data_IF_976201964829
#
_entry.id   IF_976201964829
#
_cell.length_a   1.000
_cell.length_b   1.000
_cell.length_c   1.000
_cell.angle_alpha   90.00
_cell.angle_beta   90.00
_cell.angle_gamma   90.00
#
_symmetry.space_group_name_H-M   'P 1'
#
loop_
_entity.id
_entity.type
_entity.pdbx_description
1 polymer ?
#
# COMPACT_ATOMS: atom_id res chain seq x y z
N UNK A 1 -43.91 -0.95 -12.91
CA UNK A 1 -42.57 -0.52 -12.34
C UNK A 1 -41.74 -2.09 -11.85
N UNK A 2 -40.87 -2.52 -12.39
CA UNK A 2 -40.40 -3.78 -11.84
C UNK A 2 -39.08 -2.82 -11.10
N UNK A 3 -39.00 -3.40 -10.06
CA UNK A 3 -37.85 -3.00 -8.93
C UNK A 3 -36.56 -4.19 -9.98
N UNK A 4 -35.36 -3.47 -10.63
CA UNK A 4 -34.12 -4.25 -10.64
C UNK A 4 -33.62 -4.85 -9.41
N UNK A 5 -34.11 -6.20 -9.29
CA UNK A 5 -33.20 -7.47 -7.96
C UNK A 5 -32.52 -7.63 -8.11
N UNK A 6 -31.68 -7.17 -9.17
CA UNK A 6 -29.97 -7.99 -9.70
C UNK A 6 -28.99 -7.21 -9.10
N UNK A 7 -29.20 -5.30 -9.15
CA UNK A 7 -28.33 -4.69 -7.98
C UNK A 7 -28.60 -4.85 -6.60
N UNK A 8 -30.00 -4.91 -6.25
CA UNK A 8 -30.10 -4.98 -4.71
C UNK A 8 -29.31 -6.22 -3.92
N UNK A 9 -29.53 -7.77 -4.56
CA UNK A 9 -28.79 -8.41 -4.57
C UNK A 9 -27.98 -8.41 -3.84
N UNK A 10 -26.75 -7.95 -5.10
CA UNK A 10 -25.49 -7.46 -4.78
C UNK A 10 -24.91 -6.32 -4.01
N UNK A 11 -25.70 -5.40 -3.55
CA UNK A 11 -25.55 -4.07 -2.50
C UNK A 11 -25.36 -4.71 -1.21
N UNK A 12 -26.83 -5.69 -0.83
CA UNK A 12 -26.80 -6.99 0.06
C UNK A 12 -26.00 -7.47 0.39
N UNK A 13 -24.80 -8.01 -0.48
CA UNK A 13 -24.22 -8.97 -0.41
C UNK A 13 -22.97 -8.24 0.32
N UNK A 14 -22.78 -6.65 -0.30
CA UNK A 14 -21.50 -6.44 -0.16
C UNK A 14 -21.84 -6.22 1.72
N UNK A 15 -23.11 -5.74 1.97
CA UNK A 15 -23.37 -4.77 2.96
C UNK A 15 -22.63 -6.28 4.21
N UNK A 16 -23.18 -7.26 3.81
CA UNK A 16 -23.12 -8.84 4.88
C UNK A 16 -21.43 -8.82 4.67
N UNK A 17 -20.81 -8.67 3.95
CA UNK A 17 -19.20 -9.24 3.33
C UNK A 17 -18.80 -8.23 4.21
N UNK A 18 -18.87 -6.38 4.52
CA UNK A 18 -18.23 -6.03 5.14
C UNK A 18 -18.68 -5.89 6.48
N UNK A 19 -19.73 -6.90 7.13
CA UNK A 19 -19.85 -6.95 8.65
C UNK A 19 -19.17 -8.27 8.85
N UNK A 20 -18.94 -8.70 8.26
CA UNK A 20 -17.97 -10.42 8.13
C UNK A 20 -16.77 -9.85 8.05
N UNK A 21 -16.38 -9.19 6.69
CA UNK A 21 -14.45 -8.20 7.32
C UNK A 21 -14.53 -7.49 9.00
N UNK A 22 -15.31 -6.70 8.78
CA UNK A 22 -15.29 -5.96 10.16
C UNK A 22 -15.25 -6.86 11.28
N UNK A 23 -16.15 -8.02 11.54
CA UNK A 23 -15.34 -9.40 12.50
C UNK A 23 -14.29 -9.65 12.71
N UNK A 24 -13.93 -10.20 11.36
CA UNK A 24 -12.99 -10.67 11.38
C UNK A 24 -11.35 -9.61 12.08
N UNK A 25 -11.55 -8.48 11.68
CA UNK A 25 -10.62 -7.39 11.88
C UNK A 25 -10.73 -7.18 13.32
N UNK A 26 -11.90 -7.02 13.74
CA UNK A 26 -11.64 -7.01 15.82
C UNK A 26 -11.29 -8.21 15.83
N UNK A 27 -12.03 -9.42 15.93
CA UNK A 27 -11.65 -11.03 16.33
C UNK A 27 -10.06 -11.02 16.74
N UNK A 28 -9.42 -10.25 15.28
CA UNK A 28 -7.83 -10.52 15.17
C UNK A 28 -7.43 -9.53 16.23
N UNK A 29 -8.17 -8.68 16.87
CA UNK A 29 -7.75 -7.60 17.01
C UNK A 29 -6.53 -6.38 16.03
N UNK A 30 -6.94 -6.35 15.05
CA UNK A 30 -6.50 -5.18 14.11
C UNK A 30 -7.15 -4.22 14.60
N UNK A 31 -8.21 -3.97 14.89
CA UNK A 31 -9.18 -2.69 15.03
C UNK A 31 -9.94 -2.79 16.54
N UNK A 32 -9.81 -2.06 17.19
CA UNK A 32 -10.46 -2.10 18.67
C UNK A 32 -11.75 -0.07 18.88
N UNK A 33 -12.30 -0.59 19.92
CA UNK A 33 -13.64 0.23 20.16
C UNK A 33 -14.49 0.49 19.02
N UNK A 34 -14.17 1.70 18.01
CA UNK A 34 -14.57 2.31 17.23
C UNK A 34 -13.41 2.64 16.32
N UNK A 35 -12.46 2.22 16.01
CA UNK A 35 -11.54 2.79 15.05
C UNK A 35 -11.36 1.83 13.78
N UNK A 36 -10.59 1.99 12.79
CA UNK A 36 -10.58 1.18 11.20
C UNK A 36 -12.39 1.73 10.71
N UNK A 37 -11.63 0.98 9.01
CA UNK A 37 -13.12 1.15 8.41
C UNK A 37 -12.99 1.01 7.18
N UNK A 38 -14.15 0.28 6.27
CA UNK A 38 -14.53 -0.61 5.09
C UNK A 38 -15.01 0.20 4.13
N UNK A 39 -14.54 0.18 3.03
CA UNK A 39 -15.37 0.28 1.90
C UNK A 39 -15.80 -0.32 1.09
N UNK A 40 -16.60 -0.48 0.13
CA UNK A 40 -16.40 -0.89 -1.47
C UNK A 40 -17.19 -0.44 -2.33
N UNK A 41 -16.54 -0.61 -3.25
CA UNK A 41 -17.36 0.33 -4.56
C UNK A 41 -18.66 -0.63 -4.88
N UNK A 42 -19.83 0.02 -5.44
CA UNK A 42 -20.56 -0.27 -5.83
C UNK A 42 -20.91 0.14 -7.44
N UNK A 43 -20.97 1.10 -7.88
CA UNK A 43 -20.80 1.23 -8.91
C UNK A 43 -19.01 2.54 -9.60
N UNK A 44 -19.78 3.41 -10.59
CA UNK A 44 -18.28 4.14 -10.88
C UNK A 44 -18.82 5.84 -9.96
N UNK A 45 -19.96 5.71 -9.35
CA UNK A 45 -20.22 6.87 -8.61
C UNK A 45 -20.76 6.59 -7.50
N UNK A 46 -21.12 5.85 -6.97
CA UNK A 46 -20.99 5.81 -5.53
C UNK A 46 -20.10 4.45 -4.94
N UNK A 47 -19.87 4.53 -3.64
CA UNK A 47 -19.42 3.81 -2.53
C UNK A 47 -20.11 3.79 -1.02
N UNK A 48 -20.13 1.94 -0.87
CA UNK A 48 -20.54 1.70 0.19
C UNK A 48 -19.56 1.39 0.97
N UNK A 49 -19.83 2.43 2.36
CA UNK A 49 -18.54 3.10 3.58
C UNK A 49 -19.51 1.94 5.02
N UNK A 50 -18.34 2.04 5.94
CA UNK A 50 -18.92 1.96 7.68
C UNK A 50 -18.59 3.10 7.95
N UNK A 51 -20.26 3.48 9.14
CA UNK A 51 -20.28 4.27 9.65
C UNK A 51 -18.93 4.81 10.71
N UNK A 52 -18.87 6.03 11.06
CA UNK A 52 -18.43 6.34 12.08
C UNK A 52 -18.68 6.11 13.66
N UNK A 53 -17.43 6.00 14.30
CA UNK A 53 -17.87 6.02 15.76
C UNK A 53 -18.73 4.14 16.29
N UNK A 54 -18.98 3.72 15.37
CA UNK A 54 -19.07 1.89 15.58
C UNK A 54 -18.23 0.83 15.60
N UNK A 55 -18.26 0.16 16.23
CA UNK A 55 -17.57 -0.80 16.46
C UNK A 55 -17.61 -1.84 15.14
N UNK A 56 -16.16 -2.24 14.97
CA UNK A 56 -16.62 -3.28 13.40
C UNK A 56 -16.98 -4.19 13.53
N UNK A 57 -16.64 -5.30 14.82
CA UNK A 57 -17.20 -6.58 15.39
C UNK A 57 -18.98 -6.68 15.71
N UNK A 58 -19.53 -5.61 15.65
CA UNK A 58 -20.74 -5.29 16.38
C UNK A 58 -21.69 -4.72 15.02
N UNK A 59 -21.45 -4.57 13.98
CA UNK A 59 -22.12 -3.59 12.81
C UNK A 59 -22.88 -4.58 12.25
N UNK A 60 -24.67 -4.09 11.80
CA UNK A 60 -25.14 -4.93 10.96
C UNK A 60 -25.26 -4.50 9.64
N UNK A 61 -25.94 -5.06 8.09
CA UNK A 61 -25.66 -4.69 7.21
C UNK A 61 -26.52 -3.28 6.59
N UNK A 62 -27.92 -3.53 7.64
CA UNK A 62 -28.52 -2.01 7.29
C UNK A 62 -27.88 -0.56 7.96
N UNK A 63 -26.92 -0.90 8.48
CA UNK A 63 -25.89 0.36 9.48
C UNK A 63 -25.00 1.12 8.04
N UNK A 64 -24.38 0.33 6.94
CA UNK A 64 -23.65 0.71 6.27
C UNK A 64 -24.02 1.56 5.37
N UNK A 65 -23.44 2.82 5.24
CA UNK A 65 -23.80 4.12 4.43
C UNK A 65 -23.11 4.21 2.82
N UNK A 66 -24.14 4.79 2.09
CA UNK A 66 -23.55 4.93 0.94
C UNK A 66 -23.58 5.92 0.52
N UNK A 67 -21.95 6.72 0.05
CA UNK A 67 -21.68 7.53 -0.59
C UNK A 67 -21.34 8.12 -2.01
N UNK A 68 -21.01 9.36 -2.50
CA UNK A 68 -21.40 10.00 -3.56
C UNK A 68 -19.75 9.61 -3.51
N UNK A 69 -19.00 9.88 -4.71
CA UNK A 69 -17.19 10.69 -4.98
C UNK A 69 -17.31 11.57 -4.53
N UNK A 70 -17.94 12.43 -4.05
CA UNK A 70 -17.66 13.66 -3.24
C UNK A 70 -17.90 13.45 -1.39
N UNK A 71 -17.92 12.61 -1.10
CA UNK A 71 -18.33 11.29 0.31
C UNK A 71 -19.50 11.99 0.53
N UNK A 72 -20.49 12.67 0.14
CA UNK A 72 -21.94 12.73 0.62
C UNK A 72 -22.78 11.83 0.43
N UNK A 73 -23.31 11.47 1.70
CA UNK A 73 -24.53 10.60 2.11
C UNK A 73 -25.61 10.36 0.77
N UNK A 74 -26.04 9.72 -0.13
CA UNK A 74 -26.68 9.78 -1.15
C UNK A 74 -27.44 8.15 -0.60
N UNK A 75 -27.17 7.21 -0.15
CA UNK A 75 -27.71 5.85 0.12
C UNK A 75 -29.52 6.21 0.57
N UNK A 76 -30.73 5.42 0.48
CA UNK A 76 -31.59 5.30 1.44
C UNK A 76 -31.45 5.73 2.84
N UNK A 77 -32.32 6.06 3.09
CA UNK A 77 -32.49 6.34 4.84
C UNK A 77 -33.26 5.42 5.25
N UNK A 78 -32.54 4.77 6.55
CA UNK A 78 -33.45 3.64 7.40
C UNK A 78 -33.52 4.22 8.67
N UNK A 79 -34.19 3.02 9.56
CA UNK A 79 -34.34 3.91 10.96
C UNK A 79 -32.67 3.33 11.29
N UNK A 80 -32.25 2.06 11.24
CA UNK A 80 -30.93 1.71 11.20
C UNK A 80 -29.52 2.39 10.85
N UNK A 81 -29.51 3.50 10.30
CA UNK A 81 -28.88 4.38 9.46
C UNK A 81 -29.04 6.00 9.37
N UNK A 82 -29.95 6.51 9.85
CA UNK A 82 -30.63 8.34 9.59
C UNK A 82 -29.94 8.70 10.53
N UNK A 83 -29.01 8.36 11.74
CA UNK A 83 -28.36 9.10 12.64
C UNK A 83 -26.95 8.96 12.76
N UNK A 84 -26.55 7.95 11.87
CA UNK A 84 -25.10 7.50 11.20
C UNK A 84 -24.33 8.46 10.26
N UNK A 85 -23.60 8.67 10.15
CA UNK A 85 -22.63 9.74 9.61
C UNK A 85 -21.75 8.60 8.78
N UNK A 86 -20.69 8.79 7.27
CA UNK A 86 -19.95 8.15 6.74
C UNK A 86 -18.80 7.51 8.08
N UNK A 87 -17.31 7.38 7.74
CA UNK A 87 -16.69 7.67 8.01
C UNK A 87 -16.02 8.71 8.19
N UNK A 88 -14.77 9.17 9.18
CA UNK A 88 -14.77 10.20 9.39
C UNK A 88 -13.59 10.45 8.05
N UNK A 89 -12.78 9.09 7.90
CA UNK A 89 -11.45 8.95 6.54
C UNK A 89 -12.26 8.69 5.40
N UNK A 90 -13.25 8.78 4.71
CA UNK A 90 -14.07 8.64 3.84
C UNK A 90 -13.03 8.69 2.69
N UNK A 91 -12.47 10.33 2.85
CA UNK A 91 -11.61 10.90 1.36
C UNK A 91 -10.36 10.61 0.98
N UNK A 92 -9.94 9.02 2.22
CA UNK A 92 -8.74 8.53 1.85
C UNK A 92 -9.12 7.22 1.29
N UNK A 93 -10.20 6.95 1.42
CA UNK A 93 -11.26 5.59 0.40
C UNK A 93 -10.97 6.30 -1.06
N UNK A 94 -12.00 7.08 -1.22
CA UNK A 94 -12.48 8.23 -2.37
C UNK A 94 -11.22 8.45 -3.24
N UNK A 95 -10.08 8.68 -2.42
CA UNK A 95 -8.99 8.71 -3.23
C UNK A 95 -8.24 7.30 -3.99
N UNK A 96 -8.42 6.68 -3.30
CA UNK A 96 -7.73 5.14 -3.75
C UNK A 96 -8.84 4.84 -4.67
N UNK A 97 -10.08 4.87 -4.50
CA UNK A 97 -10.95 4.43 -6.08
C UNK A 97 -10.72 5.54 -7.34
N UNK A 98 -10.16 6.69 -6.68
CA UNK A 98 -9.84 7.55 -8.00
C UNK A 98 -8.83 7.56 -8.92
N UNK A 99 -7.49 7.41 -7.92
CA UNK A 99 -6.25 6.79 -8.42
C UNK A 99 -6.78 5.57 -9.52
N UNK A 100 -7.53 4.37 -8.46
CA UNK A 100 -7.39 2.88 -8.94
C UNK A 100 -8.49 2.42 -9.51
N UNK A 101 -8.90 2.63 -10.66
CA UNK A 101 -10.26 1.80 -11.09
C UNK A 101 -10.46 0.55 -11.03
N UNK A 102 -8.82 -0.12 -10.69
CA UNK A 102 -9.37 -1.62 -10.77
C UNK A 102 -9.58 -1.97 -9.14
N UNK A 103 -9.06 -0.92 -8.39
CA UNK A 103 -9.74 -1.45 -6.97
C UNK A 103 -11.19 -1.06 -6.01
N UNK A 104 -11.71 -2.09 -5.98
CA UNK A 104 -13.14 -2.37 -5.57
C UNK A 104 -13.75 -2.48 -3.77
N UNK A 105 -12.60 -2.52 -3.22
CA UNK A 105 -12.56 -2.51 -1.67
C UNK A 105 -11.05 -1.47 -1.50
N UNK A 106 -11.83 -1.16 -0.17
CA UNK A 106 -10.36 -0.57 1.05
C UNK A 106 -10.88 -0.87 2.11
N UNK A 107 -9.25 -1.66 2.88
CA UNK A 107 -9.48 -1.56 4.48
C UNK A 107 -8.60 -0.84 4.77
N UNK A 108 -9.39 -0.52 6.12
CA UNK A 108 -8.31 0.53 7.25
C UNK A 108 -8.38 -0.33 8.27
N UNK A 109 -7.18 -0.39 8.84
CA UNK A 109 -7.20 -0.74 10.16
C UNK A 109 -5.65 -0.54 11.19
N UNK A 110 -5.76 -0.61 12.43
CA UNK A 110 -4.84 -0.07 13.33
C UNK A 110 -3.87 -1.26 13.74
N UNK A 111 -3.31 -2.43 13.27
CA UNK A 111 -3.11 -3.63 13.57
C UNK A 111 -1.49 -3.22 14.68
N UNK A 112 -1.30 -3.44 16.16
CA UNK A 112 -0.34 -2.89 16.75
C UNK A 112 0.87 -3.68 16.31
N UNK A 113 1.37 -4.20 16.12
CA UNK A 113 2.47 -4.81 15.45
C UNK A 113 3.24 -3.52 14.56
N UNK A 114 2.65 -3.20 13.04
CA UNK A 114 2.79 -2.45 12.21
C UNK A 114 2.95 -1.47 12.82
N UNK A 115 1.75 -0.87 13.32
CA UNK A 115 1.53 0.08 14.21
C UNK A 115 2.90 0.85 14.83
N UNK A 116 3.35 -0.17 15.89
CA UNK A 116 4.31 -0.28 16.78
C UNK A 116 5.84 0.42 16.03
N UNK A 117 6.03 -1.01 14.67
CA UNK A 117 7.50 -0.69 13.86
C UNK A 117 7.51 0.82 13.09
N UNK A 118 5.92 1.41 12.87
CA UNK A 118 5.85 2.70 11.99
C UNK A 118 6.59 3.46 13.10
N UNK A 119 6.52 3.09 14.24
CA UNK A 119 7.05 4.60 15.39
C UNK A 119 8.31 4.36 15.57
N UNK A 120 8.65 3.23 15.46
CA UNK A 120 10.28 2.53 15.74
C UNK A 120 10.61 3.21 14.70
N UNK A 121 10.89 3.23 13.41
CA UNK A 121 11.23 3.73 12.42
C UNK A 121 12.20 2.35 11.66
N UNK A 122 10.76 1.33 12.15
CA UNK A 122 11.55 -0.33 11.34
C UNK A 122 10.30 0.08 9.68
N UNK A 123 11.53 -0.23 8.46
CA UNK A 123 10.63 0.02 7.54
C UNK A 123 9.60 -1.86 7.45
N UNK A 124 9.01 -2.13 6.82
CA UNK A 124 8.26 -3.24 6.26
C UNK A 124 8.59 -3.22 4.75
N UNK A 125 9.20 -2.52 4.41
CA UNK A 125 9.06 -2.68 2.54
C UNK A 125 10.90 -3.89 2.11
N UNK A 126 11.47 -4.38 3.55
CA UNK A 126 12.47 -5.26 2.63
C UNK A 126 11.57 -6.50 2.03
N UNK A 127 12.16 -7.00 1.24
CA UNK A 127 11.87 -8.41 0.66
C UNK A 127 12.00 -9.77 1.39
N UNK A 128 11.62 -9.76 2.90
CA UNK A 128 11.81 -10.80 3.45
C UNK A 128 10.97 -11.97 3.04
N UNK A 129 9.93 -11.85 2.90
CA UNK A 129 9.09 -13.32 2.79
C UNK A 129 8.17 -13.21 1.35
N UNK A 130 8.20 -14.78 0.30
CA UNK A 130 7.45 -15.15 -0.58
C UNK A 130 6.14 -14.41 -1.08
N UNK A 131 5.53 -14.52 -0.13
CA UNK A 131 4.13 -14.92 0.43
C UNK A 131 3.34 -12.84 0.35
N UNK A 132 4.50 -12.24 0.95
CA UNK A 132 4.42 -10.49 1.00
C UNK A 132 4.60 -10.49 -0.22
N UNK A 133 6.37 -10.41 -1.01
CA UNK A 133 6.29 -10.06 -2.22
C UNK A 133 5.53 -10.52 -3.23
N UNK A 134 5.09 -11.82 -3.47
CA UNK A 134 3.72 -12.00 -4.76
C UNK A 134 2.22 -11.68 -3.81
N UNK A 135 1.86 -11.60 -2.80
CA UNK A 135 0.18 -11.13 -2.78
C UNK A 135 0.16 -9.87 -2.45
N UNK A 136 1.15 -9.32 -1.68
CA UNK A 136 0.84 -7.71 -1.50
C UNK A 136 1.79 -6.64 -2.41
N UNK A 137 2.90 -7.32 -2.89
CA UNK A 137 4.17 -6.72 -3.12
C UNK A 137 4.97 -5.47 -2.01
N UNK A 138 5.74 -4.78 -1.96
CA UNK A 138 5.91 -3.79 -1.58
C UNK A 138 5.16 -2.77 -0.68
N UNK A 139 5.93 -2.42 0.32
CA UNK A 139 4.59 -2.06 1.64
C UNK A 139 5.35 -0.58 1.74
N UNK A 140 5.45 0.57 1.64
CA UNK A 140 5.54 1.84 1.82
C UNK A 140 5.19 2.26 3.00
N UNK A 141 5.94 3.14 3.73
CA UNK A 141 5.38 4.22 4.87
C UNK A 141 5.24 5.71 4.10
N UNK A 142 4.09 6.03 4.36
CA UNK A 142 4.03 7.54 4.49
C UNK A 142 4.64 8.20 4.85
N UNK A 143 4.50 9.85 5.13
CA UNK A 143 5.10 10.23 5.93
C UNK A 143 3.59 10.97 6.93
N UNK A 144 4.41 11.22 8.26
CA UNK A 144 2.98 11.76 8.94
C UNK A 144 2.21 12.49 8.29
N UNK A 145 0.57 12.33 8.82
CA UNK A 145 -0.30 13.19 8.10
C UNK A 145 -1.57 13.15 9.41
N UNK A 146 -2.25 14.10 9.41
CA UNK A 146 -3.03 13.86 10.69
C UNK A 146 -4.82 12.97 10.20
N UNK A 147 -4.74 12.58 10.88
CA UNK A 147 -6.25 11.40 10.52
C UNK A 147 -7.45 12.11 10.71
N UNK A 148 -8.20 11.84 9.03
CA UNK A 148 -9.56 12.11 8.68
C UNK A 148 -8.93 13.53 8.11
N UNK A 149 -8.23 14.41 7.97
CA UNK A 149 -7.85 15.57 7.09
C UNK A 149 -7.45 15.27 5.30
N UNK A 150 -7.06 16.17 4.70
CA UNK A 150 -6.90 16.44 3.31
C UNK A 150 -4.99 15.95 3.43
N UNK A 151 -4.65 16.14 4.39
CA UNK A 151 -3.13 15.69 4.47
C UNK A 151 -2.99 13.96 4.29
N UNK A 152 -3.64 13.79 4.58
CA UNK A 152 -3.32 11.83 5.02
C UNK A 152 -4.06 11.48 3.42
N UNK A 153 -5.42 12.29 3.04
CA UNK A 153 -5.58 12.11 1.14
C UNK A 153 -4.16 12.41 0.64
N UNK A 154 -3.56 13.43 0.56
CA UNK A 154 -1.93 13.53 -0.39
C UNK A 154 -1.23 12.70 0.01
N UNK A 155 -0.84 12.41 1.00
CA UNK A 155 0.10 11.31 1.99
C UNK A 155 0.20 10.06 1.27
N UNK A 156 -1.02 9.88 0.76
CA UNK A 156 -1.65 8.19 -0.15
C UNK A 156 -1.56 8.52 -1.06
N UNK A 157 -1.53 9.72 -2.14
CA UNK A 157 -1.94 10.32 -3.53
C UNK A 157 -0.64 8.92 -4.15
N UNK A 158 0.55 9.71 -4.23
CA UNK A 158 1.25 9.17 -5.01
C UNK A 158 1.67 7.74 -4.96
N UNK A 159 1.23 7.30 -3.64
CA UNK A 159 1.97 5.58 -3.03
C UNK A 159 0.46 4.56 -3.46
N UNK A 160 -0.77 5.00 -3.43
CA UNK A 160 -1.86 3.87 -3.86
C UNK A 160 -1.89 3.90 -5.30
N UNK A 161 -1.19 4.57 -6.25
CA UNK A 161 -1.08 4.12 -7.74
C UNK A 161 -0.11 3.28 -7.69
N UNK A 162 0.70 2.67 -7.01
CA UNK A 162 2.05 1.19 -7.18
C UNK A 162 1.48 0.75 -6.09
N UNK A 163 1.08 0.69 -4.96
CA UNK A 163 0.93 -0.10 -4.00
C UNK A 163 -0.47 -0.69 -3.46
N UNK A 164 -0.47 -2.18 -3.20
CA UNK A 164 -1.56 -2.90 -2.83
C UNK A 164 -1.94 -2.64 -1.23
N UNK A 165 -1.13 -1.94 -0.53
CA UNK A 165 -0.77 -1.87 0.66
C UNK A 165 0.06 -0.48 1.39
N UNK A 166 -0.29 0.21 2.58
CA UNK A 166 0.39 1.37 2.66
C UNK A 166 0.49 1.25 4.07
N UNK A 167 1.32 1.17 4.74
CA UNK A 167 1.47 2.03 6.38
C UNK A 167 1.78 3.60 6.44
N UNK A 168 0.35 3.95 7.04
CA UNK A 168 0.37 5.49 7.51
C UNK A 168 1.15 5.43 8.80
N UNK A 169 1.74 6.11 8.92
CA UNK A 169 3.03 6.13 9.50
C UNK A 169 2.31 7.38 10.99
N UNK A 170 2.77 6.39 11.89
CA UNK A 170 1.74 6.47 13.75
C UNK A 170 0.46 6.37 13.37
N UNK A 171 -0.27 5.63 12.49
CA UNK A 171 -1.76 5.63 12.30
C UNK A 171 -2.28 4.19 12.13
N UNK A 172 -2.02 3.42 11.24
CA UNK A 172 -2.35 2.41 10.49
C UNK A 172 -1.56 1.78 9.73
N UNK A 173 -2.68 1.01 8.82
CA UNK A 173 -2.40 0.64 7.57
C UNK A 173 -3.89 0.50 6.72
N UNK A 174 -3.74 1.19 5.30
CA UNK A 174 -4.57 1.10 3.83
C UNK A 174 -4.26 0.11 3.38
N UNK A 175 -5.08 -0.62 2.66
CA UNK A 175 -4.94 -1.96 1.99
C UNK A 175 -6.51 -1.66 0.91
N UNK A 176 -5.91 -2.38 -0.24
CA UNK A 176 -6.96 -2.08 -1.42
C UNK A 176 -7.12 -3.63 -1.98
N UNK A 177 -8.26 -3.88 -2.81
CA UNK A 177 -8.11 -4.89 -3.33
C UNK A 177 -9.49 -5.38 -4.41
N UNK A 178 -9.58 -6.04 -5.41
CA UNK A 178 -10.80 -6.09 -6.08
C UNK A 178 -11.97 -6.93 -5.38
N UNK A 179 -12.24 -7.43 -4.12
CA UNK A 179 -12.68 -7.52 -3.05
C UNK A 179 -12.67 -7.01 -2.08
N UNK A 180 -13.68 -7.21 -1.03
CA UNK A 180 -13.12 -7.17 0.18
C UNK A 180 -12.34 -8.11 0.88
N UNK A 181 -12.68 -9.20 0.60
CA UNK A 181 -11.52 -10.35 0.97
C UNK A 181 -10.14 -10.00 0.67
N UNK A 182 -10.34 -10.07 -0.42
CA UNK A 182 -8.39 -9.65 -0.99
C UNK A 182 -7.75 -8.34 -0.02
N UNK A 183 -8.82 -7.33 -0.04
CA UNK A 183 -7.56 -5.81 0.47
C UNK A 183 -7.76 -6.63 2.13
N UNK A 184 -8.89 -6.99 3.13
CA UNK A 184 -8.70 -8.20 4.41
C UNK A 184 -7.52 -8.45 4.39
N UNK A 185 -7.07 -9.50 3.20
CA UNK A 185 -5.84 -10.47 3.29
C UNK A 185 -4.47 -10.05 3.40
N UNK A 186 -4.67 -8.84 2.06
CA UNK A 186 -3.55 -8.39 2.19
C UNK A 186 -2.97 -7.55 4.07
N UNK A 187 -3.97 -6.96 4.27
CA UNK A 187 -4.28 -6.47 6.18
C UNK A 187 -3.62 -7.36 6.53
N UNK A 188 -3.96 -8.52 6.32
CA UNK A 188 -3.45 -9.56 7.49
C UNK A 188 -1.73 -10.23 7.03
N UNK A 189 -1.62 -10.19 6.29
CA UNK A 189 0.01 -10.58 5.46
C UNK A 189 0.66 -9.17 6.16
N UNK A 190 0.38 -8.12 6.18
CA UNK A 190 1.45 -6.93 6.47
C UNK A 190 1.56 -6.84 7.82
N UNK A 191 0.17 -6.99 8.96
CA UNK A 191 0.74 -7.29 10.29
C UNK A 191 1.51 -8.73 10.58
N UNK A 192 0.99 -9.67 9.59
CA UNK A 192 1.98 -11.11 10.08
C UNK A 192 3.63 -11.03 9.59
N UNK A 193 4.26 -10.16 8.62
CA UNK A 193 5.05 -9.41 7.91
C UNK A 193 5.87 -8.32 9.64
N UNK A 194 5.09 -7.74 10.25
CA UNK A 194 5.52 -7.19 10.94
C UNK A 194 5.81 -7.66 12.46
N UNK A 195 4.93 -8.87 12.75
CA UNK A 195 5.27 -9.91 14.20
C UNK A 195 6.77 -10.14 13.33
N UNK A 196 7.21 -10.73 12.62
CA UNK A 196 8.21 -11.83 12.23
C UNK A 196 8.72 -10.61 12.31
N UNK A 197 9.08 -9.58 11.66
CA UNK A 197 10.19 -8.31 11.79
C UNK A 197 10.32 -8.31 13.34
N UNK A 198 9.93 -7.45 14.05
CA UNK A 198 10.00 -7.61 14.94
C UNK A 198 10.83 -9.24 15.96
N UNK A 199 10.08 -10.47 15.47
CA UNK A 199 11.20 -11.64 16.51
C UNK A 199 12.30 -11.52 15.69
N UNK A 200 12.59 -10.97 14.48
CA UNK A 200 13.92 -10.90 13.63
C UNK A 200 14.75 -10.08 14.36
N UNK A 201 14.30 -8.77 14.59
CA UNK A 201 14.97 -7.79 15.51
C UNK A 201 15.11 -8.05 16.72
N UNK A 202 14.35 -9.01 17.71
CA UNK A 202 15.06 -9.73 19.13
C UNK A 202 15.82 -10.77 18.94
N UNK A 203 15.70 -11.26 17.72
CA UNK A 203 16.91 -12.28 17.51
C UNK A 203 18.26 -11.99 16.99
N UNK A 204 18.68 -10.62 16.48
CA UNK A 204 19.31 -9.81 15.83
C UNK A 204 20.19 -10.02 14.89
N UNK A 205 19.18 -11.00 13.83
CA UNK A 205 19.36 -11.48 12.44
C UNK A 205 18.44 -11.53 11.65
N UNK A 206 18.27 -11.64 10.37
CA UNK A 206 17.05 -11.16 9.53
C UNK A 206 17.82 -10.31 7.90
N UNK A 207 17.70 -11.74 7.59
CA UNK A 207 18.65 -11.15 5.89
C UNK A 207 17.45 -11.18 4.64
N UNK A 208 17.15 -10.17 4.05
CA UNK A 208 16.49 -10.20 2.91
C UNK A 208 16.63 -11.14 1.64
N UNK A 209 15.80 -12.04 1.06
CA UNK A 209 15.95 -12.58 0.12
C UNK A 209 16.97 -12.28 -1.22
N UNK A 210 17.93 -13.07 -1.49
CA UNK A 210 18.49 -12.47 -2.62
C UNK A 210 17.91 -12.33 -3.55
N UNK A 211 18.26 -11.30 -4.12
CA UNK A 211 17.71 -10.73 -5.37
C UNK A 211 17.24 -11.65 -6.42
N UNK A 212 18.32 -12.74 -6.76
CA UNK A 212 17.82 -13.85 -7.61
C UNK A 212 16.49 -14.72 -7.22
N UNK A 213 16.50 -14.75 -5.88
CA UNK A 213 15.27 -15.36 -5.97
C UNK A 213 13.71 -13.93 -5.64
N UNK A 214 13.78 -13.15 -5.13
CA UNK A 214 13.08 -12.13 -5.44
C UNK A 214 12.85 -11.88 -7.10
N UNK A 215 13.66 -12.11 -7.58
CA UNK A 215 12.90 -11.52 -9.17
C UNK A 215 12.36 -13.25 -9.89
N UNK A 216 12.12 -14.28 -9.15
CA UNK A 216 11.73 -15.65 -9.80
C UNK A 216 10.20 -15.10 -9.10
N UNK A 217 9.62 -14.52 -8.10
CA UNK A 217 9.07 -14.50 -7.28
C UNK A 217 8.02 -12.95 -7.57
N UNK A 218 8.84 -11.81 -8.92
CA UNK A 218 8.36 -11.19 -9.26
C UNK A 218 7.18 -11.30 -10.55
N UNK A 219 8.62 -12.28 -11.02
CA UNK A 219 8.02 -13.13 -12.24
C UNK A 219 6.80 -14.12 -12.32
N UNK A 220 6.47 -14.67 -10.90
CA UNK A 220 4.93 -15.08 -10.64
C UNK A 220 4.45 -14.20 -9.84
N UNK A 221 4.41 -12.58 -9.72
CA UNK A 221 3.11 -12.07 -9.03
C UNK A 221 2.82 -11.67 -10.84
N UNK A 222 3.83 -10.90 -12.21
CA UNK A 222 3.37 -10.64 -12.92
C UNK A 222 2.39 -11.86 -13.65
N UNK A 223 2.99 -13.52 -13.57
CA UNK A 223 1.82 -14.04 -14.31
C UNK A 223 0.62 -14.27 -13.68
N UNK A 224 0.07 -13.89 -12.35
CA UNK A 224 -0.99 -13.60 -11.27
C UNK A 224 -1.66 -12.50 -11.88
N UNK A 225 -0.72 -11.19 -12.75
CA UNK A 225 -1.59 -9.78 -12.96
C UNK A 225 -1.81 -9.29 -11.72
N UNK A 226 -0.97 -9.82 -10.93
CA UNK A 226 -1.08 -8.71 -9.45
C UNK A 226 0.58 -7.61 -9.21
N UNK A 227 1.31 -7.56 -10.34
CA UNK A 227 2.10 -6.43 -11.36
C UNK A 227 1.57 -5.41 -10.86
N UNK A 228 2.31 -4.05 -10.48
CA UNK A 228 1.80 -2.52 -10.63
C UNK A 228 2.90 -1.75 -11.65
N UNK A 229 2.18 -0.50 -12.06
CA UNK A 229 3.37 0.04 -12.74
C UNK A 229 3.98 0.76 -12.40
N UNK A 230 5.72 0.59 -12.39
CA UNK A 230 6.92 1.79 -11.70
C UNK A 230 7.23 0.28 -10.65
N UNK A 231 6.70 -0.21 -10.31
CA UNK A 231 7.14 -1.13 -8.78
C UNK A 231 8.29 -1.64 -9.00
N UNK A 232 8.83 -1.87 -10.74
CA UNK A 232 10.03 -2.36 -10.52
C UNK A 232 11.22 -1.97 -10.08
N UNK A 233 11.28 -0.36 -10.48
CA UNK A 233 12.07 0.68 -9.99
C UNK A 233 12.37 0.62 -8.53
N UNK A 234 11.51 0.35 -7.53
CA UNK A 234 10.77 0.00 -6.57
C UNK A 234 11.80 -1.02 -5.83
N UNK A 235 11.55 -2.08 -6.33
CA UNK A 235 12.11 -3.63 -6.09
C UNK A 235 13.73 -3.36 -6.67
N UNK A 236 13.97 -2.53 -7.70
CA UNK A 236 15.15 -2.59 -7.79
C UNK A 236 16.21 -1.40 -6.55
N UNK A 237 15.34 -0.57 -6.26
CA UNK A 237 16.35 -0.02 -4.97
C UNK A 237 16.29 -0.39 -3.74
N UNK A 238 14.99 -1.07 -3.37
CA UNK A 238 15.10 -1.50 -1.99
C UNK A 238 15.37 -2.94 -1.79
N UNK A 239 15.56 -4.06 -3.15
CA UNK A 239 15.66 -5.66 -3.14
C UNK A 239 16.66 -5.75 -4.10
N UNK A 240 17.08 -4.91 -4.53
CA UNK A 240 18.53 -4.68 -6.22
C UNK A 240 17.94 -5.57 -7.00
N UNK A 241 16.43 -5.85 -7.26
CA UNK A 241 16.14 -6.40 -8.55
C UNK A 241 15.91 -5.26 -9.73
N UNK A 242 16.89 -5.08 -10.58
CA UNK A 242 16.83 -4.09 -11.37
C UNK A 242 16.58 -4.38 -12.57
N UNK A 243 15.47 -3.36 -13.44
CA UNK A 243 14.99 -3.90 -15.07
C UNK A 243 16.73 -3.96 -15.77
N UNK A 244 16.17 -5.47 -16.56
CA UNK A 244 17.62 -5.57 -17.77
C UNK A 244 17.36 -3.88 -17.54
N UNK A 245 18.64 -3.41 -17.99
CA UNK A 245 19.41 -2.40 -18.82
C UNK A 245 19.53 -2.79 -19.99
N UNK A 246 18.58 -1.39 -21.06
CA UNK A 246 18.50 -1.42 -21.99
C UNK A 246 20.33 -1.03 -22.36
N UNK A 247 20.64 -2.85 -23.48
CA UNK A 247 21.93 -2.38 -23.52
C UNK A 247 22.90 -1.23 -24.61
N UNK A 248 21.09 -0.63 -25.17
CA UNK A 248 21.97 0.78 -25.68
C UNK A 248 22.62 2.01 -24.87
N UNK A 249 22.83 2.01 -23.79
CA UNK A 249 23.49 3.14 -22.99
C UNK A 249 24.62 2.33 -22.05
N UNK A 250 24.99 1.96 -22.30
CA UNK A 250 26.96 1.66 -22.01
C UNK A 250 26.96 2.92 -22.93
N UNK A 251 27.35 3.76 -21.77
CA UNK A 251 28.27 4.59 -22.30
C UNK A 251 29.72 4.20 -22.49
N UNK A 252 29.81 4.21 -23.99
CA UNK A 252 31.36 3.92 -24.41
C UNK A 252 32.38 4.47 -23.83
N UNK A 253 32.76 4.22 -22.83
CA UNK A 253 34.32 4.60 -22.44
C UNK A 253 34.86 3.96 -23.18
N UNK A 254 35.82 4.53 -24.80
CA UNK A 254 36.85 3.91 -24.88
C UNK A 254 38.07 4.31 -24.40
N UNK A 255 39.11 2.88 -24.38
CA UNK A 255 39.85 2.82 -23.85
C UNK A 255 41.17 3.48 -24.28
N UNK A 256 41.08 4.96 -24.53
CA UNK A 256 41.71 5.89 -25.05
C UNK A 256 42.85 6.52 -23.74
N UNK A 257 41.85 6.16 -23.04
CA UNK A 257 42.81 7.48 -21.77
C UNK A 257 43.39 6.19 -20.32
N UNK A 258 43.38 4.79 -20.62
CA UNK A 258 43.47 3.95 -19.45
C UNK A 258 44.76 3.74 -19.63
N UNK A 259 45.59 4.22 -20.34
CA UNK A 259 47.19 3.89 -20.36
C UNK A 259 48.28 4.99 -19.78
N UNK A 260 47.61 5.73 -18.62
CA UNK A 260 47.97 6.87 -17.92
C UNK A 260 47.50 6.63 -16.12
N UNK A 261 46.68 5.74 -15.81
CA UNK A 261 46.32 5.70 -14.68
C UNK A 261 47.02 4.71 -13.95
N UNK A 262 48.08 4.78 -13.38
CA UNK A 262 48.74 3.82 -12.15
C UNK A 262 47.99 3.74 -11.47
N UNK A 263 47.69 2.24 -11.15
CA UNK A 263 46.67 1.81 -10.06
C UNK A 263 46.93 2.11 -8.71
N UNK A 264 48.20 2.41 -8.34
CA UNK A 264 48.64 2.35 -7.10
C UNK A 264 48.02 3.72 -6.40
N UNK A 265 47.92 5.55 -7.16
CA UNK A 265 47.22 6.46 -6.55
C UNK A 265 45.77 6.52 -6.35
N UNK A 266 45.23 6.21 -5.22
CA UNK A 266 44.08 6.57 -4.87
C UNK A 266 43.31 8.31 -5.41
N UNK A 267 44.50 8.96 -5.01
CA UNK A 267 44.48 10.50 -4.94
C UNK A 267 44.38 10.28 -6.25
N UNK A 268 44.45 10.05 -7.22
CA UNK A 268 44.65 10.63 -8.83
C UNK A 268 43.73 10.01 -9.45
N UNK A 269 43.17 8.62 -8.61
CA UNK A 269 41.74 8.55 -9.31
C UNK A 269 40.59 9.10 -9.02
N UNK A 270 40.45 9.55 -7.95
CA UNK A 270 39.56 10.28 -7.19
C UNK A 270 39.71 11.49 -7.85
N UNK A 271 40.67 12.31 -8.11
CA UNK A 271 40.78 13.51 -8.50
C UNK A 271 40.24 13.23 -10.06
N UNK A 272 40.60 12.63 -11.07
CA UNK A 272 40.04 12.50 -12.25
C UNK A 272 38.48 12.05 -12.28
N UNK A 273 37.92 11.14 -11.43
CA UNK A 273 36.39 10.82 -11.42
C UNK A 273 35.88 12.09 -10.97
N UNK A 274 36.62 12.54 -10.32
CA UNK A 274 35.72 14.22 -9.55
C UNK A 274 35.45 15.28 -10.32
N UNK A 275 36.49 15.21 -11.36
CA UNK A 275 36.86 16.12 -12.37
C UNK A 275 35.56 15.90 -13.27
N UNK A 276 35.56 14.77 -13.89
CA UNK A 276 34.59 14.20 -14.99
C UNK A 276 33.22 14.64 -14.51
N UNK A 277 32.80 13.95 -13.31
CA UNK A 277 31.26 14.39 -12.40
C UNK A 277 31.41 16.15 -12.49
N UNK A 278 32.07 16.71 -12.04
CA UNK A 278 32.15 18.28 -12.08
C UNK A 278 31.73 18.65 -13.52
N UNK A 279 31.91 18.40 -14.20
CA UNK A 279 31.78 18.81 -15.49
C UNK A 279 30.74 18.70 -16.51
N UNK A 280 30.38 17.01 -15.91
CA UNK A 280 29.19 16.91 -16.39
C UNK A 280 27.75 17.45 -15.58
N UNK A 281 27.70 18.06 -14.50
CA UNK A 281 27.18 18.32 -13.40
C UNK A 281 27.20 20.22 -14.11
N UNK A 282 28.22 20.45 -14.84
CA UNK A 282 28.50 21.81 -15.27
C UNK A 282 28.72 22.71 -14.24
N UNK A 283 29.43 22.14 -13.47
CA UNK A 283 30.43 23.41 -12.71
C UNK A 283 31.70 22.99 -13.30
N UNK A 284 31.59 23.62 -14.05
CA UNK A 284 33.44 24.39 -14.90
C UNK A 284 33.74 25.18 -13.86
N UNK A 285 34.98 25.19 -12.92
CA UNK A 285 35.64 25.93 -12.46
C UNK A 285 36.88 26.65 -13.03
#
# INVERSE_FOLDING_TARGET
MYIDCSEWNREYALREEMVRIGRLMYERGYVVANDGNLSARLDESHVLCTPSGLCKGMMSPDQMIVVDMEGRKVGQVTAANRNLVPTSEVFMHLEAYRQRPDVQAVVHAHPPTTVALSIAGISLANCMLPEVIVNVGLVPTTQYATPASLENVSAIRELIIGHDGIVLQRHGVLTVGRCLLEAYMRLEAIEQIAKITVILEQLGRGEPLPPAQVEKLLEQRRKMGLARPGEEVEFCRICGVCPAQNPSTELSWTREHSSEIDAGDHAELIRVVTQAVLRELGYSG
#
